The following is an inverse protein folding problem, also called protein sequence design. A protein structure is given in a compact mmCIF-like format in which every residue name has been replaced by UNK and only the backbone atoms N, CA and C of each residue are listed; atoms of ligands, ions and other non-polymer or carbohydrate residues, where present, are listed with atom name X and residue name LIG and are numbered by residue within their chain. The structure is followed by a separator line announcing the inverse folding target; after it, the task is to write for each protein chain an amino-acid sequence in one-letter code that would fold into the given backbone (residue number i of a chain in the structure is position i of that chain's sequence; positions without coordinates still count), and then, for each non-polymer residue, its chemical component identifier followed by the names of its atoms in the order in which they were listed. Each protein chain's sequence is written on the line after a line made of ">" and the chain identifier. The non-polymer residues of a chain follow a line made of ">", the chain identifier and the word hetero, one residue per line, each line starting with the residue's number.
data_IF_555480983660
#
_entry.id   IF_555480983660
#
_cell.length_a   1.000
_cell.length_b   1.000
_cell.length_c   1.000
_cell.angle_alpha   90.00
_cell.angle_beta   90.00
_cell.angle_gamma   90.00
#
_symmetry.space_group_name_H-M   'P 1'
#
loop_
_entity.id
_entity.type
_entity.pdbx_description
1 polymer ?
#
# COMPACT_ATOMS: atom_id res chain seq x y z
N UNK A 1 12.23 -13.47 19.72
CA UNK A 1 11.03 -13.51 19.05
C UNK A 1 10.81 -15.23 18.48
N UNK A 2 9.52 -15.45 18.72
CA UNK A 2 9.02 -16.61 18.32
C UNK A 2 9.07 -17.46 17.06
N UNK A 3 9.48 -18.53 16.77
CA UNK A 3 9.72 -19.20 15.14
C UNK A 3 8.23 -18.52 14.62
N UNK A 4 6.64 -18.65 15.17
CA UNK A 4 5.96 -18.73 14.71
C UNK A 4 5.48 -16.84 14.06
N UNK A 5 6.54 -16.41 14.70
CA UNK A 5 6.18 -14.40 14.53
C UNK A 5 7.38 -14.25 13.46
N UNK A 6 8.79 -15.46 12.98
CA UNK A 6 8.98 -15.02 11.86
C UNK A 6 8.79 -15.46 10.27
N UNK A 7 8.09 -16.61 10.87
CA UNK A 7 7.16 -17.19 9.67
C UNK A 7 6.26 -16.40 8.85
N UNK A 8 5.44 -15.71 9.83
CA UNK A 8 4.31 -14.48 9.69
C UNK A 8 4.91 -13.42 9.20
N UNK A 9 5.85 -12.61 9.86
CA UNK A 9 6.72 -11.55 9.04
C UNK A 9 7.10 -12.46 7.27
N UNK A 10 7.92 -13.32 7.21
CA UNK A 10 8.40 -14.21 5.93
C UNK A 10 6.82 -14.23 4.95
N UNK A 11 6.06 -14.90 5.48
CA UNK A 11 4.75 -14.91 4.94
C UNK A 11 3.88 -13.52 4.11
N UNK A 12 4.23 -12.30 4.86
CA UNK A 12 3.81 -10.88 4.34
C UNK A 12 4.67 -10.42 3.51
N UNK A 13 6.00 -10.48 3.80
CA UNK A 13 6.94 -10.08 2.79
C UNK A 13 6.87 -11.16 1.67
N UNK A 14 6.04 -12.23 1.06
CA UNK A 14 6.39 -13.25 0.28
C UNK A 14 4.97 -12.61 -0.72
N UNK A 15 4.02 -12.47 0.21
CA UNK A 15 2.43 -11.59 -0.37
C UNK A 15 3.05 -10.15 -1.26
N UNK A 16 4.02 -9.38 -0.44
CA UNK A 16 4.21 -8.19 -0.84
C UNK A 16 4.80 -8.25 -1.84
N UNK A 17 5.51 -8.98 -2.24
CA UNK A 17 6.60 -9.85 -3.51
C UNK A 17 5.56 -9.81 -4.27
N UNK A 18 4.76 -10.86 -4.26
CA UNK A 18 4.08 -11.59 -5.35
C UNK A 18 2.87 -10.14 -5.96
N UNK A 19 2.85 -9.26 -5.20
CA UNK A 19 1.91 -7.82 -5.28
C UNK A 19 2.54 -7.11 -6.17
N UNK A 20 3.79 -7.42 -5.83
CA UNK A 20 4.74 -5.91 -6.97
C UNK A 20 5.28 -6.69 -8.26
N UNK A 21 5.42 -8.02 -8.22
CA UNK A 21 5.98 -8.92 -9.16
C UNK A 21 4.88 -8.64 -10.25
N UNK A 22 3.31 -8.96 -10.14
CA UNK A 22 1.76 -8.67 -10.50
C UNK A 22 2.17 -7.99 -11.31
N UNK A 23 3.09 -6.72 -10.88
CA UNK A 23 2.64 -5.30 -11.34
C UNK A 23 4.11 -5.12 -12.12
N UNK A 24 4.72 -6.06 -12.87
CA UNK A 24 6.14 -6.20 -13.47
C UNK A 24 7.30 -4.87 -12.56
N UNK A 25 7.41 -5.35 -11.40
CA UNK A 25 8.32 -4.14 -10.93
C UNK A 25 9.55 -5.07 -10.20
N UNK A 26 10.51 -5.22 -10.57
CA UNK A 26 11.52 -5.49 -10.27
C UNK A 26 11.87 -5.75 -8.90
N UNK A 27 12.01 -6.57 -8.02
CA UNK A 27 12.19 -6.63 -6.80
C UNK A 27 13.76 -6.59 -6.08
N UNK A 28 14.48 -6.36 -5.74
CA UNK A 28 15.66 -6.61 -5.18
C UNK A 28 15.72 -7.14 -3.69
N UNK A 29 15.74 -8.13 -3.38
CA UNK A 29 15.85 -8.34 -1.52
C UNK A 29 17.18 -8.17 -0.82
N UNK A 30 17.00 -7.44 0.37
CA UNK A 30 18.28 -7.75 0.91
C UNK A 30 19.16 -8.43 1.23
N UNK A 31 20.48 -8.95 1.15
CA UNK A 31 20.83 -10.73 1.90
C UNK A 31 20.27 -10.15 3.27
N UNK A 32 21.35 -8.95 4.11
CA UNK A 32 20.67 -9.04 5.80
C UNK A 32 19.99 -7.74 5.93
N UNK A 33 19.47 -7.95 6.83
CA UNK A 33 18.33 -6.87 7.44
C UNK A 33 19.17 -5.78 7.71
N UNK A 34 19.41 -4.72 6.85
CA UNK A 34 19.88 -3.50 7.37
C UNK A 34 18.74 -2.51 7.45
N UNK A 35 18.72 -1.61 8.35
CA UNK A 35 18.09 -0.35 8.65
C UNK A 35 16.69 -1.06 8.75
N UNK A 36 15.44 -2.57 8.73
CA UNK A 36 14.56 -2.72 8.57
C UNK A 36 14.18 -2.99 7.04
N UNK A 37 14.39 -2.94 6.12
CA UNK A 37 14.28 -2.96 4.80
C UNK A 37 14.55 -4.22 4.06
N UNK A 38 12.99 -4.56 3.68
CA UNK A 38 12.66 -6.18 3.50
C UNK A 38 13.03 -6.11 1.74
N UNK A 39 12.88 -5.19 1.42
CA UNK A 39 12.82 -5.00 -0.24
C UNK A 39 13.35 -3.98 -1.16
N UNK A 40 13.81 -4.10 -2.30
CA UNK A 40 13.98 -2.77 -2.84
C UNK A 40 13.57 -2.85 -4.20
N UNK A 41 12.77 -2.06 -4.46
CA UNK A 41 12.23 -2.00 -6.47
C UNK A 41 12.46 -1.09 -6.92
N UNK A 42 12.77 -1.01 -8.17
CA UNK A 42 12.86 -0.17 -9.50
C UNK A 42 11.55 0.48 -10.01
N UNK A 43 11.05 1.44 -10.37
CA UNK A 43 10.20 1.78 -10.83
C UNK A 43 10.50 1.57 -12.05
N UNK A 44 9.35 1.86 -13.26
CA UNK A 44 9.28 2.33 -14.85
C UNK A 44 10.16 2.91 -15.34
N UNK A 45 9.84 4.23 -14.41
CA UNK A 45 10.64 5.58 -14.16
C UNK A 45 12.08 5.75 -13.62
N UNK A 46 12.72 4.07 -13.61
CA UNK A 46 14.04 4.36 -13.13
C UNK A 46 14.82 4.39 -12.07
N UNK A 47 13.48 5.17 -10.96
CA UNK A 47 13.04 5.29 -9.44
C UNK A 47 13.63 4.18 -8.39
N UNK A 48 14.22 4.29 -7.37
CA UNK A 48 15.03 3.39 -6.43
C UNK A 48 13.46 3.46 -5.15
N UNK A 49 12.84 2.49 -4.77
CA UNK A 49 11.72 2.88 -3.68
C UNK A 49 12.60 1.79 -2.55
N UNK A 50 12.89 1.96 -1.47
CA UNK A 50 13.07 1.02 0.01
C UNK A 50 11.31 0.81 0.15
N UNK A 51 11.43 -0.46 0.70
CA UNK A 51 10.15 -0.83 0.77
C UNK A 51 10.51 -2.18 2.08
N UNK A 52 9.71 -1.88 3.45
CA UNK A 52 9.60 -2.12 4.96
C UNK A 52 8.33 -2.98 5.23
N UNK A 53 8.52 -3.82 4.89
CA UNK A 53 6.81 -4.72 5.70
C UNK A 53 6.87 -5.27 7.19
N UNK A 54 5.37 -5.01 7.20
CA UNK A 54 4.90 -5.34 8.80
C UNK A 54 3.62 -5.74 8.54
N UNK A 55 4.09 -7.22 9.17
CA UNK A 55 2.69 -8.41 9.27
C UNK A 55 1.93 -8.28 10.57
N UNK A 56 0.88 -7.99 10.56
CA UNK A 56 0.10 -8.68 11.67
C UNK A 56 -1.51 -9.91 11.09
N UNK A 57 -1.30 -10.70 12.05
CA UNK A 57 -2.73 -11.52 11.58
C UNK A 57 -3.92 -10.92 12.03
N UNK A 58 -4.15 -10.10 13.47
CA UNK A 58 -5.39 -10.36 13.68
C UNK A 58 -5.56 -8.54 13.87
N UNK A 59 -4.32 -8.00 14.72
CA UNK A 59 -4.71 -6.44 14.90
C UNK A 59 -4.43 -5.59 13.83
N UNK A 60 -4.83 -4.59 13.35
CA UNK A 60 -4.27 -3.61 12.65
C UNK A 60 -3.29 -3.06 13.77
N UNK A 61 -2.31 -3.03 14.27
CA UNK A 61 -1.38 -2.24 15.02
C UNK A 61 -0.17 -2.79 14.27
N UNK A 62 0.44 -1.78 14.03
CA UNK A 62 2.05 -1.96 12.98
C UNK A 62 2.57 -0.81 14.17
N UNK A 63 4.30 -1.45 14.46
CA UNK A 63 5.14 -0.56 14.98
C UNK A 63 6.21 -0.86 14.16
N UNK A 64 7.35 -0.04 14.44
CA UNK A 64 8.63 0.48 13.51
C UNK A 64 8.99 1.14 14.86
N UNK A 65 10.10 0.40 15.31
CA UNK A 65 11.02 0.71 16.82
C UNK A 65 12.13 1.06 16.84
N UNK A 66 12.65 1.69 17.07
CA UNK A 66 14.18 2.45 16.82
C UNK A 66 14.15 3.64 16.08
N UNK A 67 15.47 4.62 15.54
CA UNK A 67 15.31 5.38 14.76
C UNK A 67 14.58 5.27 13.33
N UNK A 68 13.13 5.87 13.23
CA UNK A 68 12.51 6.32 12.01
C UNK A 68 12.66 7.36 10.73
N UNK A 69 13.20 7.04 10.19
CA UNK A 69 13.77 8.97 9.37
C UNK A 69 13.02 8.81 7.85
N UNK A 70 11.68 9.46 8.19
CA UNK A 70 10.90 9.37 6.49
C UNK A 70 11.80 9.67 5.81
N UNK A 71 11.32 9.18 4.34
CA UNK A 71 11.89 9.92 3.36
C UNK A 71 11.30 9.46 1.67
N UNK A 72 11.43 10.26 1.14
CA UNK A 72 10.53 9.82 -0.11
C UNK A 72 10.09 8.69 -0.86
N UNK A 73 11.47 8.43 -1.07
CA UNK A 73 11.89 6.86 -1.91
C UNK A 73 11.62 5.71 -0.36
N UNK A 74 10.84 5.85 0.35
CA UNK A 74 10.95 4.94 1.71
C UNK A 74 9.49 4.56 2.11
N UNK A 75 8.99 3.50 1.84
CA UNK A 75 7.41 2.78 1.72
C UNK A 75 7.43 1.83 2.98
N UNK A 76 6.47 2.32 3.72
CA UNK A 76 5.95 1.22 4.48
C UNK A 76 4.73 -0.15 4.39
N UNK A 77 4.95 -1.27 4.26
CA UNK A 77 3.57 -1.75 4.10
C UNK A 77 3.38 -2.54 5.06
N UNK A 78 2.04 -1.65 5.63
CA UNK A 78 1.19 -2.21 6.53
C UNK A 78 0.53 -3.53 6.61
N UNK A 79 0.56 -5.12 6.36
CA UNK A 79 -0.28 -5.87 6.30
C UNK A 79 -0.56 -6.75 7.31
N UNK A 80 -2.37 -6.79 7.12
CA UNK A 80 -2.77 -7.42 7.92
C UNK A 80 -3.60 -8.79 7.25
N UNK A 81 -2.86 -10.15 7.57
CA UNK A 81 -3.00 -10.81 6.97
C UNK A 81 -4.47 -12.04 7.27
N UNK A 82 -4.74 -11.46 8.73
CA UNK A 82 -6.20 -12.34 8.46
C UNK A 82 -7.71 -11.57 7.83
N UNK A 83 -6.85 -10.45 7.20
CA UNK A 83 -7.95 -9.69 6.25
C UNK A 83 -7.92 -9.20 4.93
N UNK A 84 -5.99 -10.33 4.40
CA UNK A 84 -5.88 -9.76 3.18
C UNK A 84 -5.76 -8.46 2.85
N UNK A 85 -5.02 -7.70 3.38
CA UNK A 85 -5.35 -6.14 3.64
C UNK A 85 -4.10 -5.62 3.83
N UNK A 86 -3.31 -4.82 2.85
CA UNK A 86 -2.49 -4.21 2.58
C UNK A 86 -2.81 -2.51 2.84
N UNK A 87 -1.96 -1.83 3.54
CA UNK A 87 -1.44 -0.24 3.31
C UNK A 87 -0.05 -0.10 2.56
N UNK A 88 0.22 0.08 1.78
CA UNK A 88 1.12 0.78 1.19
C UNK A 88 1.55 2.30 0.77
N UNK A 89 2.71 2.57 2.28
CA UNK A 89 1.80 3.66 2.65
C UNK A 89 3.58 4.83 2.17
N UNK A 90 3.66 5.83 1.74
CA UNK A 90 4.65 6.50 1.75
C UNK A 90 5.51 6.59 3.36
N UNK A 91 6.80 6.54 3.36
CA UNK A 91 7.27 6.70 5.03
C UNK A 91 6.60 7.71 5.99
N UNK A 92 6.66 9.11 5.18
CA UNK A 92 6.07 10.54 5.80
C UNK A 92 4.48 10.14 6.16
N UNK A 93 4.01 9.72 5.44
CA UNK A 93 2.63 9.31 5.52
C UNK A 93 1.99 8.93 6.76
N UNK A 94 3.05 7.56 6.89
CA UNK A 94 3.09 6.64 7.89
C UNK A 94 3.28 7.38 9.40
N UNK A 95 4.47 8.06 8.89
CA UNK A 95 4.71 9.24 10.09
C UNK A 95 4.23 9.92 10.70
N UNK A 96 3.54 10.55 9.90
CA UNK A 96 2.15 11.49 9.97
C UNK A 96 0.95 11.13 10.72
N UNK A 97 1.25 10.16 10.79
CA UNK A 97 -0.73 9.46 11.49
C UNK A 97 -0.14 8.41 12.81
N UNK A 98 1.22 8.03 12.47
CA UNK A 98 1.61 7.03 13.91
C UNK A 98 1.64 8.11 15.29
N UNK A 99 1.24 6.90 16.42
CA UNK A 99 1.47 7.65 17.62
C UNK A 99 3.11 7.37 17.97
N UNK A 100 3.86 8.59 18.55
CA UNK A 100 5.34 8.18 18.70
C UNK A 100 5.05 8.03 20.00
N UNK A 101 5.96 6.61 20.66
CA UNK A 101 5.77 6.55 22.07
C UNK A 101 7.04 6.05 21.98
N UNK A 102 7.42 5.28 23.56
CA UNK A 102 8.91 4.88 23.92
C UNK A 102 8.43 3.39 24.56
N UNK A 103 9.10 2.24 24.61
CA UNK A 103 9.30 0.97 24.73
C UNK A 103 10.68 0.61 26.02
N UNK A 104 11.02 0.59 27.07
CA UNK A 104 12.14 0.52 27.36
C UNK A 104 13.09 1.66 26.95
N UNK A 105 13.08 2.62 26.69
CA UNK A 105 13.60 3.73 26.86
C UNK A 105 14.48 3.73 25.00
N UNK A 106 13.55 2.45 24.43
CA UNK A 106 13.23 2.79 22.59
C UNK A 106 11.92 3.43 21.94
N UNK A 107 12.34 4.39 21.15
CA UNK A 107 11.48 5.33 20.13
C UNK A 107 10.22 4.03 19.98
N UNK A 108 9.18 4.27 19.42
CA UNK A 108 8.35 3.31 18.81
C UNK A 108 7.70 4.25 18.07
N UNK A 109 7.36 4.25 16.66
CA UNK A 109 6.32 4.20 15.83
C UNK A 109 5.36 3.93 15.63
N UNK A 110 3.86 3.81 16.19
CA UNK A 110 3.28 2.96 16.01
C UNK A 110 1.82 3.29 15.14
N UNK A 111 1.37 2.83 14.11
CA UNK A 111 0.22 2.70 13.24
C UNK A 111 -1.03 2.01 14.25
N UNK A 112 -2.14 2.41 14.13
CA UNK A 112 -3.16 1.70 14.85
C UNK A 112 -4.74 2.03 13.53
N UNK A 113 -4.60 1.10 12.34
CA UNK A 113 -5.72 1.12 11.36
C UNK A 113 -7.11 0.60 11.84
N UNK A 114 -8.01 1.67 12.57
CA UNK A 114 -9.06 1.75 13.50
C UNK A 114 -10.26 2.43 12.17
N UNK A 115 -11.55 2.44 12.07
CA UNK A 115 -12.26 1.91 11.34
C UNK A 115 -12.30 3.68 10.36
N UNK A 116 -11.96 4.85 11.47
CA UNK A 116 -11.84 6.34 10.22
C UNK A 116 -10.33 6.35 9.86
N UNK A 117 -9.04 5.66 10.46
CA UNK A 117 -8.47 5.77 10.08
C UNK A 117 -8.33 4.91 8.37
N UNK A 118 -8.41 3.53 8.30
CA UNK A 118 -9.10 2.93 7.26
C UNK A 118 -10.05 3.77 6.01
N UNK A 119 -10.66 4.56 6.49
CA UNK A 119 -11.52 5.61 5.03
C UNK A 119 -10.15 6.40 4.53
N UNK A 120 -9.64 7.24 5.58
CA UNK A 120 -8.41 8.43 5.37
C UNK A 120 -7.58 7.68 4.78
N UNK A 121 -7.02 6.36 4.65
CA UNK A 121 -6.34 5.32 4.12
C UNK A 121 -6.49 5.01 2.92
N UNK A 122 -7.56 4.78 2.66
CA UNK A 122 -7.94 4.07 2.03
C UNK A 122 -7.43 4.26 -0.03
N UNK A 123 -7.01 5.50 0.04
CA UNK A 123 -6.34 5.43 -1.13
C UNK A 123 -4.87 4.74 -1.12
N UNK A 124 -4.45 4.36 -0.02
CA UNK A 124 -3.06 3.75 -0.23
C UNK A 124 -3.55 1.69 0.21
N UNK A 125 -4.79 1.56 -0.15
CA UNK A 125 -5.31 0.25 0.40
C UNK A 125 -5.14 -0.92 -0.89
N UNK A 126 -4.35 -1.67 -0.55
CA UNK A 126 -4.70 -3.09 -1.56
C UNK A 126 -3.97 -2.65 -2.35
N UNK A 127 -5.14 -2.78 -4.07
CA UNK A 127 -4.19 -2.15 -5.84
C UNK A 127 -4.02 -0.97 -5.58
N UNK A 128 -4.33 0.09 -5.06
CA UNK A 128 -4.48 1.49 -4.88
C UNK A 128 -3.35 1.76 -4.57
N UNK A 129 -3.02 1.16 -3.13
CA UNK A 129 -1.65 1.18 -2.35
C UNK A 129 -0.29 1.26 -3.59
N UNK A 130 -0.43 -0.11 -4.34
CA UNK A 130 0.72 -1.00 -4.79
C UNK A 130 0.81 -0.28 -6.36
N UNK A 131 -0.33 0.36 -6.97
CA UNK A 131 -0.28 1.30 -8.42
C UNK A 131 -0.02 2.34 -7.84
N UNK A 132 0.39 3.03 -7.07
CA UNK A 132 0.89 4.21 -6.59
C UNK A 132 2.40 4.20 -6.62
N UNK A 133 3.10 2.56 -6.60
CA UNK A 133 4.23 2.42 -6.47
C UNK A 133 5.18 2.56 -7.79
N UNK A 134 4.17 2.17 -8.78
CA UNK A 134 4.60 2.24 -10.61
C UNK A 134 4.68 3.31 -10.86
N UNK A 135 3.85 4.20 -10.34
CA UNK A 135 2.99 5.90 -10.75
C UNK A 135 4.46 6.58 -10.47
N UNK A 136 4.95 6.05 -9.26
CA UNK A 136 6.06 7.24 -8.19
C UNK A 136 7.26 7.59 -9.02
N UNK A 137 7.67 8.55 -8.62
CA UNK A 137 8.75 9.51 -9.93
C UNK A 137 9.74 10.14 -9.08
N UNK A 138 10.01 9.90 -7.88
CA UNK A 138 10.69 11.28 -6.87
C UNK A 138 10.25 12.29 -7.00
N UNK A 139 11.27 13.13 -6.39
CA UNK A 139 10.67 14.64 -6.13
C UNK A 139 11.75 15.10 -7.02
N UNK A 140 10.86 15.91 -8.16
CA UNK A 140 11.41 16.99 -8.97
C UNK A 140 11.23 17.36 -10.53
N UNK A 141 10.32 16.14 -10.54
CA UNK A 141 9.68 16.59 -12.35
C UNK A 141 7.86 15.84 -11.75
N UNK A 142 6.82 16.10 -11.25
CA UNK A 142 5.93 16.19 -11.39
C UNK A 142 4.96 17.25 -11.85
N UNK A 143 5.19 17.54 -13.22
CA UNK A 143 3.58 18.39 -14.06
C UNK A 143 2.28 17.42 -13.56
N UNK A 144 1.40 17.59 -12.83
CA UNK A 144 0.50 16.78 -12.03
C UNK A 144 -0.12 16.35 -12.94
N UNK A 145 0.39 14.95 -12.80
CA UNK A 145 -0.44 13.74 -13.60
C UNK A 145 -1.20 13.31 -13.07
N UNK A 146 -1.92 13.31 -13.82
CA UNK A 146 -3.71 12.42 -13.57
C UNK A 146 -3.20 11.28 -12.38
N UNK A 147 -4.35 11.31 -11.52
CA UNK A 147 -4.40 10.28 -10.51
C UNK A 147 -4.55 9.36 -10.82
N UNK A 148 -3.75 8.00 -10.33
CA UNK A 148 -4.71 6.57 -10.60
C UNK A 148 -6.13 6.72 -10.62
N UNK A 149 -7.10 7.73 -9.43
CA UNK A 149 -8.06 7.72 -9.85
C UNK A 149 -8.44 8.56 -11.40
N UNK A 150 -8.22 9.14 -11.79
CA UNK A 150 -8.51 10.01 -12.88
C UNK A 150 -7.78 8.94 -14.41
N UNK A 151 -6.52 8.48 -14.06
CA UNK A 151 -6.51 7.46 -14.94
C UNK A 151 -7.84 6.30 -15.29
N UNK A 152 -8.29 5.89 -14.06
CA UNK A 152 -9.03 4.57 -14.35
C UNK A 152 -10.27 4.97 -14.40
N UNK A 153 -10.79 6.77 -13.92
CA UNK A 153 -12.20 7.14 -14.25
C UNK A 153 -12.20 7.20 -16.09
N UNK A 154 -10.86 8.09 -16.35
CA UNK A 154 -10.78 8.53 -17.97
C UNK A 154 -10.90 6.41 -18.80
N UNK A 155 -10.29 5.77 -18.30
CA UNK A 155 -9.80 4.48 -18.72
C UNK A 155 -11.68 4.08 -19.01
N UNK A 156 -12.31 3.53 -17.80
CA UNK A 156 -13.29 3.23 -17.60
C UNK A 156 -14.58 4.18 -18.55
N UNK A 157 -14.13 5.67 -18.73
CA UNK A 157 -15.14 6.15 -19.04
C UNK A 157 -14.95 6.22 -20.83
N UNK A 158 -13.72 5.83 -21.30
CA UNK A 158 -13.41 5.26 -22.46
C UNK A 158 -13.49 3.87 -23.56
N UNK A 159 -13.50 3.26 -22.26
CA UNK A 159 -13.83 1.21 -22.85
C UNK A 159 -15.18 0.85 -22.15
N UNK A 160 -15.44 1.84 -21.21
CA UNK A 160 -16.85 1.12 -20.36
C UNK A 160 -16.01 0.23 -19.24
N UNK A 161 -16.84 0.51 -18.24
CA UNK A 161 -16.47 -0.39 -16.90
C UNK A 161 -17.04 -1.79 -17.13
N UNK A 162 -15.52 -2.85 -17.14
CA UNK A 162 -15.99 -3.87 -17.53
C UNK A 162 -17.52 -4.79 -16.92
N UNK A 163 -18.30 -5.16 -17.27
CA UNK A 163 -19.56 -5.97 -17.14
C UNK A 163 -19.44 -6.57 -16.00
N UNK A 164 -18.44 -6.54 -14.86
CA UNK A 164 -18.35 -7.54 -13.52
C UNK A 164 -19.48 -6.95 -12.63
N UNK A 165 -20.08 -8.35 -12.99
CA UNK A 165 -21.44 -8.62 -11.40
C UNK A 165 -20.14 -8.35 -10.44
N UNK A 166 -20.45 -7.42 -9.49
CA UNK A 166 -19.50 -7.25 -8.21
C UNK A 166 -19.28 -8.86 -7.69
N UNK A 167 -18.18 -9.07 -8.07
CA UNK A 167 -18.12 -10.83 -7.78
C UNK A 167 -17.98 -10.74 -5.69
N UNK A 168 -18.05 -11.78 -5.01
CA UNK A 168 -17.61 -11.58 -4.10
C UNK A 168 -16.54 -12.12 -3.36
N UNK A 169 -15.76 -12.40 -4.54
CA UNK A 169 -14.41 -12.79 -4.90
C UNK A 169 -13.20 -11.59 -4.41
N UNK A 170 -13.66 -10.38 -4.49
CA UNK A 170 -13.24 -9.38 -4.53
C UNK A 170 -13.15 -8.79 -2.96
N UNK A 171 -12.39 -7.55 -2.33
CA UNK A 171 -12.03 -7.35 -1.16
C UNK A 171 -13.38 -5.82 -1.11
N UNK A 172 -13.81 -5.80 0.57
CA UNK A 172 -15.15 -4.61 0.00
C UNK A 172 -14.57 -3.62 -0.55
N UNK A 173 -13.41 -3.33 -0.39
CA UNK A 173 -12.69 -1.55 -1.05
C UNK A 173 -12.64 -1.81 -2.08
N UNK A 174 -12.49 -2.80 -3.04
CA UNK A 174 -12.81 -2.91 -4.51
C UNK A 174 -13.64 -3.03 -5.08
N UNK A 175 -14.62 -3.91 -4.09
CA UNK A 175 -16.17 -3.86 -4.43
C UNK A 175 -16.76 -2.55 -4.82
N UNK A 176 -16.72 -1.36 -3.32
CA UNK A 176 -16.71 0.00 -3.35
C UNK A 176 -16.41 0.62 -4.40
N UNK A 177 -15.23 0.60 -5.07
CA UNK A 177 -15.02 1.10 -6.72
C UNK A 177 -15.96 1.03 -7.46
N UNK A 178 -15.85 -0.43 -7.62
CA UNK A 178 -16.60 -0.57 -9.09
C UNK A 178 -18.28 -0.22 -9.17
N UNK A 179 -18.71 -0.42 -7.91
CA UNK A 179 -20.34 -0.19 -7.52
C UNK A 179 -20.02 2.15 -8.10
N UNK A 180 -18.77 2.72 -7.97
CA UNK A 180 -18.99 4.26 -7.78
C UNK A 180 -18.78 4.34 -9.22
N UNK A 181 -17.54 4.06 -10.05
CA UNK A 181 -17.33 3.68 -11.57
C UNK A 181 -19.08 3.13 -12.14
N UNK A 182 -19.79 2.58 -12.23
CA UNK A 182 -21.32 1.63 -12.64
C UNK A 182 -22.06 2.97 -11.98
N UNK A 183 -21.97 3.69 -11.04
CA UNK A 183 -23.24 4.74 -10.99
C UNK A 183 -23.05 6.07 -11.46
N UNK A 184 -22.06 6.52 -12.02
CA UNK A 184 -21.15 7.27 -12.68
C UNK A 184 -21.48 7.50 -14.22
N UNK A 185 -21.39 6.01 -14.64
CA UNK A 185 -21.64 5.83 -16.14
C UNK A 185 -23.25 5.59 -16.48
N UNK A 186 -23.92 5.21 -15.43
CA UNK A 186 -25.27 5.56 -15.53
C UNK A 186 -25.97 6.95 -15.60
N UNK A 187 -25.13 7.88 -14.72
CA UNK A 187 -25.82 8.96 -14.54
C UNK A 187 -25.57 10.02 -16.01
N UNK A 188 -24.13 9.51 -16.04
CA UNK A 188 -23.86 10.12 -18.28
C UNK A 188 -24.66 9.31 -19.35
N UNK A 189 -25.17 8.27 -19.26
CA UNK A 189 -26.04 7.90 -20.00
C UNK A 189 -27.60 8.41 -19.68
N UNK A 190 -27.68 9.49 -19.29
CA UNK A 190 -28.84 9.89 -19.04
C UNK A 190 -28.70 11.41 -19.49
N UNK A 191 -28.56 11.69 -20.02
CA UNK A 191 -27.75 13.35 -20.65
C UNK A 191 -27.51 13.04 -22.02
#
# INVERSE_FOLDING_TARGET
>A
MGKETQILGKQGEFFVFQKLLERELPVYAPLFDIEGIDCIIRTPRGQHIDIQVKTREKDALFDISGRFEPRDDFFIVCFLAGEETAWVLPSKVFYKYCIKTSVKGKPLHRLIVGKEKRKELAQYTNDLGFDSLVEYSGVGKTKVGKSGWERLKEKYLREGAPKIRVSKKYSKGTQYVYRRIQKLQKKMKVV
#
